data_IF_729911963517
#
_entry.id   IF_729911963517
#
_cell.length_a   1.000
_cell.length_b   1.000
_cell.length_c   1.000
_cell.angle_alpha   90.00
_cell.angle_beta   90.00
_cell.angle_gamma   90.00
#
_symmetry.space_group_name_H-M   'P 1'
#
loop_
_entity.id
_entity.type
_entity.pdbx_description
1 polymer ?
#
# COMPACT_ATOMS: atom_id res chain seq x y z
N UNK A 1 -21.13 2.64 -3.76
CA UNK A 1 -21.03 1.24 -2.86
C UNK A 1 -20.18 0.77 -1.45
N UNK A 2 -19.94 0.32 -0.51
CA UNK A 2 -19.69 -0.01 0.63
C UNK A 2 -18.13 -1.31 -0.10
N UNK A 3 -17.03 -1.15 -0.61
CA UNK A 3 -16.28 -2.25 -0.79
C UNK A 3 -15.85 -3.13 0.82
N UNK A 4 -15.74 -4.78 -0.06
CA UNK A 4 -15.98 -5.70 1.03
C UNK A 4 -14.51 -6.25 0.97
N UNK A 5 -13.52 -5.27 1.44
CA UNK A 5 -12.18 -5.70 1.36
C UNK A 5 -11.83 -6.39 2.61
N UNK A 6 -11.28 -7.59 2.88
CA UNK A 6 -10.88 -8.33 4.51
C UNK A 6 -9.88 -7.65 4.45
N UNK A 7 -9.43 -6.94 5.89
CA UNK A 7 -8.28 -6.06 6.23
C UNK A 7 -7.15 -7.42 7.01
N UNK A 8 -5.93 -6.90 6.14
CA UNK A 8 -4.57 -7.65 6.64
C UNK A 8 -3.66 -6.20 7.16
N UNK A 9 -3.13 -6.17 8.92
CA UNK A 9 -2.62 -5.95 9.16
C UNK A 9 -0.97 -6.20 9.04
N UNK A 10 0.28 -5.34 8.51
CA UNK A 10 1.14 -5.76 8.38
C UNK A 10 1.97 -6.09 10.05
N UNK A 11 1.22 -5.95 11.22
CA UNK A 11 1.71 -5.87 12.48
C UNK A 11 0.83 -7.09 13.07
N UNK A 12 0.30 -8.08 12.39
CA UNK A 12 -0.13 -9.32 12.68
C UNK A 12 0.57 -10.06 13.30
N UNK A 13 0.78 -10.75 14.77
CA UNK A 13 1.41 -11.16 15.38
C UNK A 13 1.45 -13.08 14.56
N UNK A 14 0.52 -13.52 13.72
CA UNK A 14 1.19 -14.76 13.26
C UNK A 14 2.06 -14.22 11.58
N UNK A 15 2.77 -13.06 11.57
CA UNK A 15 3.63 -12.76 10.40
C UNK A 15 4.63 -11.94 10.94
N UNK A 16 3.87 -10.64 11.45
CA UNK A 16 4.97 -9.52 11.60
C UNK A 16 6.73 -9.90 12.40
N UNK A 17 6.84 -10.81 12.46
CA UNK A 17 8.35 -11.22 12.37
C UNK A 17 9.24 -12.12 11.53
N UNK A 18 8.01 -12.38 10.17
CA UNK A 18 8.83 -12.89 9.39
C UNK A 18 9.57 -12.05 7.86
N UNK A 19 10.64 -12.08 7.65
CA UNK A 19 11.55 -11.67 7.17
C UNK A 19 10.88 -11.19 5.65
N UNK A 20 10.81 -9.61 5.37
CA UNK A 20 10.01 -9.87 3.97
C UNK A 20 11.16 -9.47 2.66
N UNK A 21 10.35 -10.36 2.01
CA UNK A 21 11.71 -10.44 0.50
C UNK A 21 13.37 -11.22 0.93
N UNK A 22 13.83 -10.44 0.38
CA UNK A 22 15.69 -11.18 0.97
C UNK A 22 16.31 -9.94 1.58
N UNK A 23 15.65 -9.37 2.91
CA UNK A 23 15.89 -8.53 3.64
C UNK A 23 16.21 -8.57 5.31
N UNK A 24 17.01 -7.78 5.85
CA UNK A 24 16.86 -8.14 7.19
C UNK A 24 15.37 -7.55 7.93
N UNK A 25 14.58 -6.54 7.21
CA UNK A 25 13.29 -6.24 7.74
C UNK A 25 12.40 -6.98 8.01
N UNK A 26 11.27 -7.71 8.97
CA UNK A 26 10.05 -8.11 8.77
C UNK A 26 9.24 -7.57 8.03
N UNK A 27 8.17 -8.58 8.10
CA UNK A 27 6.85 -7.83 7.74
C UNK A 27 5.88 -6.45 8.59
N UNK A 28 6.19 -7.16 9.50
CA UNK A 28 6.27 -6.11 10.75
C UNK A 28 6.94 -4.61 10.71
N UNK A 29 8.31 -4.62 10.14
CA UNK A 29 8.77 -3.02 9.98
C UNK A 29 8.36 -2.94 8.63
N UNK A 30 8.39 -3.49 7.42
CA UNK A 30 8.05 -3.26 5.95
C UNK A 30 7.27 -3.47 5.24
N UNK A 31 6.21 -4.32 5.63
CA UNK A 31 5.04 -4.90 5.05
C UNK A 31 3.72 -4.42 4.49
N UNK A 32 3.98 -3.02 4.96
CA UNK A 32 2.98 -2.06 4.34
C UNK A 32 2.56 -2.48 3.13
N UNK A 33 3.04 -2.19 2.12
CA UNK A 33 2.69 -2.52 0.72
C UNK A 33 2.04 -3.93 0.23
N UNK A 34 2.85 -4.83 0.71
CA UNK A 34 2.39 -6.29 0.56
C UNK A 34 1.09 -6.31 1.16
N UNK A 35 0.79 -6.04 2.56
CA UNK A 35 -0.49 -6.56 2.88
C UNK A 35 -1.68 -5.72 2.24
N UNK A 36 -1.49 -4.43 1.56
CA UNK A 36 -2.41 -3.64 1.02
C UNK A 36 -2.58 -4.52 -0.21
N UNK A 37 -1.22 -5.49 -0.71
CA UNK A 37 -1.56 -6.13 -1.99
C UNK A 37 -2.24 -7.38 -1.68
N UNK A 38 -2.01 -7.77 -0.75
CA UNK A 38 -2.51 -9.39 -0.12
C UNK A 38 -4.28 -8.81 -0.02
N UNK A 39 -4.85 -7.80 0.44
CA UNK A 39 -6.44 -7.04 0.78
C UNK A 39 -6.90 -6.97 -0.94
N UNK A 40 -5.80 -6.51 -1.87
CA UNK A 40 -6.12 -6.10 -3.27
C UNK A 40 -6.78 -7.75 -4.03
N UNK A 41 -5.89 -8.54 -3.87
CA UNK A 41 -6.00 -9.76 -4.31
C UNK A 41 -7.20 -10.78 -4.27
N UNK A 42 -7.37 -10.84 -2.45
CA UNK A 42 -8.26 -11.73 -1.83
C UNK A 42 -9.62 -10.93 -2.54
N UNK A 43 -9.38 -9.42 -2.46
CA UNK A 43 -11.02 -9.24 -3.24
C UNK A 43 -11.16 -9.32 -4.12
N UNK A 44 -10.28 -9.85 -5.21
CA UNK A 44 -10.08 -10.20 -7.04
C UNK A 44 -10.49 -11.96 -6.53
N UNK A 45 -10.11 -12.73 -5.21
CA UNK A 45 -10.57 -13.96 -5.27
C UNK A 45 -9.06 -14.64 -5.29
N UNK A 46 -7.99 -14.03 -5.96
CA UNK A 46 -7.03 -15.02 -5.59
C UNK A 46 -6.19 -14.65 -4.30
N UNK A 47 -7.22 -14.68 -2.90
CA UNK A 47 -6.63 -14.93 -1.78
C UNK A 47 -5.06 -15.68 -1.24
N UNK A 48 -4.90 -14.62 -0.72
CA UNK A 48 -3.15 -14.52 -0.05
C UNK A 48 -3.45 -13.78 1.17
N UNK A 49 -2.93 -14.46 2.08
CA UNK A 49 -2.29 -13.36 3.74
C UNK A 49 -1.23 -12.77 2.86
N UNK A 50 -0.55 -11.68 3.73
CA UNK A 50 0.70 -11.06 3.86
C UNK A 50 1.71 -12.20 3.89
N UNK A 51 1.41 -13.25 4.75
CA UNK A 51 2.43 -13.90 4.36
C UNK A 51 2.59 -14.82 3.26
N UNK A 52 1.90 -15.54 3.04
CA UNK A 52 1.52 -16.60 1.62
C UNK A 52 1.86 -15.55 0.64
N UNK A 53 1.53 -14.39 0.47
CA UNK A 53 1.69 -13.57 -0.43
C UNK A 53 3.57 -12.95 -0.47
N UNK A 54 4.00 -12.92 0.72
CA UNK A 54 5.53 -12.64 0.64
C UNK A 54 5.92 -14.25 0.11
N UNK A 55 5.59 -15.38 0.50
CA UNK A 55 6.17 -16.70 0.10
C UNK A 55 6.56 -16.48 -1.10
N UNK A 56 5.56 -16.31 -2.24
CA UNK A 56 5.24 -16.35 -2.87
C UNK A 56 6.32 -15.55 -3.70
N UNK A 57 5.86 -13.92 -3.52
CA UNK A 57 6.50 -13.09 -4.23
C UNK A 57 8.12 -13.28 -4.26
N UNK A 58 8.74 -13.82 -2.88
CA UNK A 58 10.25 -14.26 -3.11
C UNK A 58 10.79 -15.42 -3.67
N UNK A 59 9.90 -16.48 -3.92
CA UNK A 59 9.78 -17.73 -4.98
C UNK A 59 10.22 -16.76 -6.46
N UNK A 60 9.20 -16.09 -6.47
CA UNK A 60 9.76 -15.55 -7.81
C UNK A 60 10.15 -14.45 -8.83
N UNK A 61 11.10 -14.62 -7.13
CA UNK A 61 12.50 -13.32 -7.00
C UNK A 61 11.66 -11.83 -7.49
N UNK A 62 10.30 -11.43 -6.85
CA UNK A 62 9.68 -10.04 -7.18
C UNK A 62 10.55 -8.86 -6.46
N UNK A 63 11.52 -9.30 -5.75
CA UNK A 63 12.51 -8.61 -4.45
C UNK A 63 13.36 -8.15 -4.71
N UNK A 64 13.97 -6.72 -4.40
CA UNK A 64 15.45 -6.14 -4.20
C UNK A 64 15.27 -5.93 -2.79
N UNK A 65 15.96 -6.78 -2.05
CA UNK A 65 15.53 -6.35 -0.22
C UNK A 65 14.47 -6.37 -0.37
N UNK A 66 13.87 -5.48 1.05
CA UNK A 66 11.93 -5.48 1.32
C UNK A 66 11.86 -4.76 0.02
N UNK A 67 11.79 -4.72 -1.13
CA UNK A 67 11.43 -3.52 -2.41
C UNK A 67 11.01 -4.69 -3.20
N UNK A 68 9.40 -4.33 -3.08
CA UNK A 68 8.59 -4.92 -4.26
C UNK A 68 8.41 -4.33 -5.78
N UNK A 69 9.02 -5.08 -6.58
CA UNK A 69 8.80 -5.36 -8.02
C UNK A 69 7.49 -5.41 -8.50
N UNK A 70 6.48 -4.72 -8.57
CA UNK A 70 5.42 -4.60 -8.82
C UNK A 70 4.84 -4.93 -10.26
N UNK A 71 5.73 -5.13 -11.10
CA UNK A 71 5.88 -5.34 -12.78
C UNK A 71 5.97 -6.99 -12.65
N UNK A 72 6.62 -7.38 -11.57
CA UNK A 72 6.82 -9.54 -11.72
C UNK A 72 5.99 -9.61 -10.88
N UNK A 73 5.17 -8.81 -9.79
CA UNK A 73 4.33 -9.31 -9.69
C UNK A 73 2.76 -9.16 -10.05
N UNK A 74 2.68 -8.23 -11.03
CA UNK A 74 1.37 -8.05 -12.00
C UNK A 74 1.87 -9.22 -13.23
N UNK A 75 3.15 -9.51 -13.40
CA UNK A 75 2.54 -10.49 -14.81
C UNK A 75 2.29 -12.26 -13.99
N UNK A 76 3.13 -12.08 -12.61
CA UNK A 76 2.62 -13.55 -12.09
C UNK A 76 0.98 -13.87 -11.67
N UNK A 77 0.67 -12.32 -11.22
CA UNK A 77 -0.50 -12.59 -10.79
C UNK A 77 -1.89 -12.35 -12.09
N UNK A 78 -1.05 -11.93 -13.45
CA UNK A 78 -2.25 -11.80 -14.02
C UNK A 78 -3.15 -10.54 -13.81
N UNK A 79 -2.46 -9.33 -13.45
CA UNK A 79 -3.15 -8.28 -13.51
C UNK A 79 -2.13 -7.24 -13.97
N UNK A 80 -3.09 -5.48 -14.35
CA UNK A 80 -2.08 -4.51 -15.01
C UNK A 80 -1.66 -3.80 -13.90
N UNK A 81 -0.37 -2.99 -13.90
CA UNK A 81 0.04 -2.17 -13.04
C UNK A 81 0.38 -1.22 -13.78
N UNK A 82 -0.61 0.22 -13.26
CA UNK A 82 -0.44 1.21 -14.25
C UNK A 82 0.68 2.12 -14.05
N UNK A 83 1.80 1.59 -13.15
CA UNK A 83 3.01 2.55 -12.13
C UNK A 83 2.49 3.03 -11.32
N UNK A 84 3.64 3.61 -10.72
CA UNK A 84 2.98 4.64 -8.80
C UNK A 84 3.17 6.50 -10.04
N UNK A 85 1.83 6.74 -8.98
CA UNK A 85 1.65 8.23 -9.51
C UNK A 85 1.99 8.99 -8.00
N UNK A 86 2.47 9.92 -8.05
CA UNK A 86 3.38 10.58 -7.00
C UNK A 86 2.20 11.99 -6.98
N UNK A 87 1.96 12.44 -5.86
CA UNK A 87 1.37 13.68 -5.52
C UNK A 87 1.93 14.57 -4.35
N UNK A 88 3.45 13.91 -3.83
CA UNK A 88 3.93 15.16 -2.63
C UNK A 88 4.06 16.24 -3.07
N UNK A 89 4.28 16.95 -3.97
CA UNK A 89 4.29 17.82 -4.01
C UNK A 89 2.96 18.91 -4.70
N UNK A 90 1.84 18.26 -4.45
CA UNK A 90 0.74 18.74 -5.17
C UNK A 90 -0.54 18.18 -5.07
N UNK A 91 -1.73 18.80 -5.51
CA UNK A 91 -2.88 18.26 -4.79
C UNK A 91 -3.18 16.57 -5.22
N UNK A 92 -3.73 15.67 -3.95
CA UNK A 92 -4.28 14.64 -5.07
C UNK A 92 -4.94 14.15 -5.31
N UNK A 93 -5.27 14.11 -6.57
CA UNK A 93 -6.68 13.47 -7.40
C UNK A 93 -7.64 13.11 -6.74
N UNK A 94 -8.29 13.38 -5.49
CA UNK A 94 -9.17 12.57 -4.33
C UNK A 94 -10.22 11.95 -5.30
N UNK A 95 -10.78 12.87 -6.28
CA UNK A 95 -12.20 12.86 -7.08
C UNK A 95 -11.78 11.10 -7.75
N UNK A 96 -10.95 11.08 -8.17
CA UNK A 96 -10.35 10.22 -9.28
C UNK A 96 -10.28 8.65 -8.32
N UNK A 97 -9.96 8.87 -7.04
CA UNK A 97 -9.83 7.92 -5.89
C UNK A 97 -11.27 7.48 -5.64
N UNK A 98 -12.15 8.40 -5.39
CA UNK A 98 -13.14 8.11 -4.70
C UNK A 98 -14.10 7.57 -6.13
N UNK A 99 -13.96 8.12 -6.93
CA UNK A 99 -14.34 6.69 -8.34
C UNK A 99 -14.07 5.33 -8.74
N UNK A 100 -12.90 5.55 -8.44
CA UNK A 100 -11.61 3.96 -8.24
C UNK A 100 -12.92 3.11 -7.67
N UNK A 101 -13.20 3.86 -6.37
CA UNK A 101 -13.64 2.92 -5.54
C UNK A 101 -15.19 2.84 -5.35
N UNK A 102 -15.75 3.70 -6.18
CA UNK A 102 -17.22 3.31 -6.04
C UNK A 102 -17.49 2.69 -7.30
N UNK A 103 -16.48 2.35 -8.31
CA UNK A 103 -16.51 1.70 -9.54
C UNK A 103 -16.22 0.08 -9.08
N UNK A 104 -16.23 -0.42 -7.83
CA UNK A 104 -15.66 -1.43 -7.42
C UNK A 104 -14.25 -1.76 -7.13
N UNK A 105 -13.42 -0.91 -7.31
CA UNK A 105 -12.14 -0.87 -7.40
C UNK A 105 -10.98 -0.87 -6.00
N UNK A 106 -10.83 -1.69 -5.12
CA UNK A 106 -9.74 -1.72 -4.37
C UNK A 106 -8.64 -0.46 -4.91
N UNK A 107 -8.34 0.31 -3.78
CA UNK A 107 -7.10 1.26 -4.61
C UNK A 107 -6.04 1.47 -3.43
N UNK A 108 -4.97 0.88 -3.47
CA UNK A 108 -4.03 1.21 -3.07
C UNK A 108 -3.00 2.85 -2.59
N UNK A 109 -3.27 3.50 -1.49
CA UNK A 109 -2.59 4.55 -1.31
C UNK A 109 -1.97 4.57 -0.43
N UNK A 110 -0.39 5.74 -0.94
CA UNK A 110 0.49 5.49 0.13
C UNK A 110 -0.32 7.11 0.97
N UNK A 111 -0.35 7.29 2.26
CA UNK A 111 -0.96 8.47 2.75
C UNK A 111 0.53 9.08 4.06
N UNK A 112 1.23 10.43 3.24
CA UNK A 112 1.54 11.18 4.34
C UNK A 112 0.98 12.07 4.87
N UNK A 113 1.48 12.64 6.24
CA UNK A 113 0.83 13.86 6.87
C UNK A 113 2.01 14.85 7.52
N UNK A 114 2.58 14.97 6.00
CA UNK A 114 2.96 16.38 6.61
C UNK A 114 2.25 17.02 7.17
N UNK A 115 2.37 17.30 8.37
CA UNK A 115 1.55 18.94 8.58
C UNK A 115 2.24 20.33 8.83
N UNK A 116 2.16 20.46 7.52
CA UNK A 116 2.66 22.36 7.42
C UNK A 116 1.79 22.86 8.52
N UNK A 117 2.48 22.91 9.43
CA UNK A 117 1.64 23.75 10.51
C UNK A 117 1.84 25.61 9.57
N UNK A 118 0.89 25.99 8.97
CA UNK A 118 0.99 27.56 8.59
C UNK A 118 0.51 28.43 10.02
N UNK A 119 1.18 28.74 10.88
CA UNK A 119 1.75 29.25 11.91
C UNK A 119 1.43 31.09 10.71
N UNK A 120 0.18 31.68 10.84
CA UNK A 120 0.12 32.75 10.12
C UNK A 120 0.13 33.03 11.74
N UNK A 121 1.26 34.24 12.29
CA UNK A 121 1.36 35.24 13.49
C UNK A 121 0.62 36.32 12.62
N UNK A 122 -0.94 35.87 12.88
CA UNK A 122 -1.41 37.22 13.14
C UNK A 122 -1.01 38.01 13.83
N UNK A 123 -0.33 39.39 13.27
CA UNK A 123 0.15 40.61 13.61
C UNK A 123 -1.20 41.87 13.90
N UNK A 124 -1.82 41.07 15.31
CA UNK A 124 -2.80 42.19 15.55
C UNK A 124 -2.44 43.58 16.01
N UNK A 125 -2.05 44.30 16.08
CA UNK A 125 -1.61 45.63 16.50
C UNK A 125 -2.43 46.31 17.14
N UNK A 126 -1.98 46.04 18.84
CA UNK A 126 -2.54 46.60 19.91
C UNK A 126 -2.10 48.05 20.13
N UNK A 127 -3.56 48.80 20.77
CA UNK A 127 -3.29 50.39 20.20
C UNK A 127 -2.10 51.26 19.56
#
# INVERSE_FOLDING_TARGET
>A
MKLQVKKYSQNNPEWEDIKVGNSDYTIGDAGCYISCLAMTLDYYGKGKTPEKLNEVLTQIKAYNGALLNMWTAAKHFNFTFGGLENFDNEPAPVDRIIKRIDDGHPTIIRVDFIVILHINKCKGNIT
#
